data_IF_984013259651
#
_entry.id   IF_984013259651
#
_cell.length_a   1.000
_cell.length_b   1.000
_cell.length_c   1.000
_cell.angle_alpha   90.00
_cell.angle_beta   90.00
_cell.angle_gamma   90.00
#
_symmetry.space_group_name_H-M   'P 1'
#
loop_
_entity.id
_entity.type
_entity.pdbx_description
1 polymer ?
#
# COMPACT_ATOMS: atom_id res chain seq x y z
N UNK A 1 29.88 5.56 -41.37
CA UNK A 1 29.35 4.82 -40.85
C UNK A 1 28.55 5.75 -39.85
N UNK A 2 28.04 6.55 -39.43
CA UNK A 2 27.34 7.42 -38.69
C UNK A 2 25.77 8.20 -39.75
N UNK A 3 25.36 8.30 -40.43
CA UNK A 3 24.46 8.35 -41.31
C UNK A 3 22.87 7.38 -40.61
N UNK A 4 23.12 6.11 -40.25
CA UNK A 4 22.11 5.32 -39.89
C UNK A 4 21.84 5.62 -38.83
N UNK A 5 22.03 6.50 -37.54
CA UNK A 5 21.90 6.36 -36.37
C UNK A 5 21.18 8.01 -36.27
N UNK A 6 21.32 8.87 -36.95
CA UNK A 6 20.43 10.09 -37.19
C UNK A 6 19.29 9.97 -37.70
N UNK A 7 18.88 8.74 -38.45
CA UNK A 7 17.70 8.61 -39.10
C UNK A 7 16.59 7.76 -38.39
N UNK A 8 17.40 7.02 -37.46
CA UNK A 8 16.74 6.08 -36.22
C UNK A 8 16.75 7.52 -35.24
N UNK A 9 15.71 8.25 -34.64
CA UNK A 9 15.03 8.52 -34.08
C UNK A 9 15.21 7.85 -33.03
N UNK A 10 15.93 8.59 -31.66
CA UNK A 10 15.82 7.65 -30.40
C UNK A 10 14.79 7.43 -30.15
N UNK A 11 14.31 5.51 -29.99
CA UNK A 11 13.05 5.71 -29.40
C UNK A 11 12.55 5.64 -28.06
N UNK A 12 13.41 6.13 -27.65
CA UNK A 12 13.28 6.56 -26.37
C UNK A 12 12.07 7.88 -26.05
N UNK A 13 12.78 8.85 -27.44
CA UNK A 13 12.28 9.86 -27.59
C UNK A 13 10.74 10.42 -27.91
N UNK A 14 10.37 9.73 -28.53
CA UNK A 14 9.27 9.17 -28.91
C UNK A 14 8.13 9.15 -27.89
N UNK A 15 7.10 9.94 -27.95
CA UNK A 15 6.17 10.00 -26.66
C UNK A 15 5.18 8.66 -26.85
N UNK A 16 6.19 7.59 -26.08
CA UNK A 16 5.29 6.23 -26.16
C UNK A 16 3.50 6.64 -25.18
N UNK A 17 2.72 6.73 -25.54
CA UNK A 17 1.22 7.07 -24.87
C UNK A 17 1.05 6.09 -24.13
N UNK A 18 1.19 4.89 -24.62
CA UNK A 18 1.03 3.19 -23.82
C UNK A 18 1.90 3.33 -22.81
N UNK A 19 3.50 3.52 -22.79
CA UNK A 19 4.08 3.65 -21.73
C UNK A 19 3.54 4.48 -20.55
N UNK A 20 2.85 5.85 -20.98
CA UNK A 20 2.08 6.95 -19.87
C UNK A 20 0.84 6.76 -19.32
N UNK A 21 0.16 5.54 -20.32
CA UNK A 21 -1.15 4.68 -20.00
C UNK A 21 -0.85 3.53 -18.96
N UNK A 22 0.26 2.82 -18.89
CA UNK A 22 0.84 1.92 -17.86
C UNK A 22 0.71 2.42 -16.94
N UNK A 23 1.53 3.75 -16.72
CA UNK A 23 1.25 4.36 -14.86
C UNK A 23 0.34 4.45 -14.25
N UNK A 24 -1.15 4.56 -15.36
CA UNK A 24 -2.29 5.00 -15.17
C UNK A 24 -3.01 4.05 -14.50
N UNK A 25 -2.97 2.61 -15.21
CA UNK A 25 -3.79 1.80 -14.83
C UNK A 25 -3.66 1.48 -13.48
N UNK A 26 -4.48 0.97 -12.72
CA UNK A 26 -5.21 1.00 -11.59
C UNK A 26 -4.81 -0.92 -11.87
N UNK A 27 -3.93 -1.45 -11.63
CA UNK A 27 -2.94 -2.57 -11.72
C UNK A 27 -3.57 -3.37 -10.94
N UNK A 28 -3.84 -2.90 -9.55
CA UNK A 28 -4.35 -3.75 -8.73
C UNK A 28 -5.41 -4.15 -8.41
N UNK A 29 -6.34 -5.05 -8.25
CA UNK A 29 -7.32 -5.00 -7.93
C UNK A 29 -8.53 -4.35 -6.89
N UNK A 30 -9.65 -3.50 -7.47
CA UNK A 30 -10.20 -2.69 -6.25
C UNK A 30 -10.47 -3.26 -4.65
N UNK A 31 -10.30 -4.64 -4.56
CA UNK A 31 -10.83 -4.77 -3.50
C UNK A 31 -9.18 -4.99 -2.56
N UNK A 32 -8.10 -5.52 -3.54
CA UNK A 32 -6.83 -4.94 -2.59
C UNK A 32 -6.80 -3.90 -2.51
N UNK A 33 -6.72 -2.86 -2.94
CA UNK A 33 -6.43 -1.50 -2.81
C UNK A 33 -7.39 -0.94 -1.96
N UNK A 34 -8.64 -1.13 -1.83
CA UNK A 34 -9.50 -0.84 -0.37
C UNK A 34 -8.91 -1.44 0.51
N UNK A 35 -8.43 -3.15 0.61
CA UNK A 35 -8.22 -3.64 1.67
C UNK A 35 -7.09 -2.82 2.33
N UNK A 36 -6.11 -2.23 0.89
CA UNK A 36 -5.05 -1.39 1.91
C UNK A 36 -5.48 -0.07 2.52
N UNK A 37 -6.39 0.45 2.02
CA UNK A 37 -6.62 1.78 2.37
C UNK A 37 -6.78 1.95 3.71
N UNK A 38 -7.53 0.14 4.06
CA UNK A 38 -8.64 0.29 5.22
C UNK A 38 -7.49 0.46 5.86
N UNK A 39 -6.64 -0.87 5.90
CA UNK A 39 -5.72 -1.38 7.15
C UNK A 39 -4.92 0.03 7.43
N UNK A 40 -4.52 1.18 6.48
CA UNK A 40 -3.54 2.21 6.53
C UNK A 40 -4.42 2.86 7.48
N UNK A 41 -5.86 3.44 7.18
CA UNK A 41 -6.54 4.14 8.23
C UNK A 41 -7.03 2.89 9.82
N UNK A 42 -7.05 2.17 9.99
CA UNK A 42 -6.82 0.90 11.10
C UNK A 42 -5.58 1.34 11.73
N UNK A 43 -4.63 1.17 11.22
CA UNK A 43 -3.20 1.76 11.70
C UNK A 43 -2.97 3.08 11.54
N UNK A 44 -3.92 4.22 11.53
CA UNK A 44 -3.83 5.69 12.14
C UNK A 44 -4.80 6.16 13.20
N UNK A 45 -5.38 5.04 12.93
CA UNK A 45 -6.30 5.53 13.71
C UNK A 45 -6.54 4.78 15.50
N UNK A 46 -5.53 3.55 15.45
CA UNK A 46 -5.23 2.88 16.57
C UNK A 46 -3.30 3.63 16.76
N UNK A 47 -2.40 4.48 16.26
CA UNK A 47 -1.79 5.57 16.54
C UNK A 47 -2.34 6.73 17.31
N UNK A 48 -3.11 7.08 16.78
CA UNK A 48 -4.08 7.92 17.53
C UNK A 48 -4.41 8.59 18.86
N UNK A 49 -5.42 6.83 18.85
CA UNK A 49 -5.38 6.74 20.29
C UNK A 49 -4.56 6.40 21.06
N UNK A 50 -3.38 5.75 20.71
CA UNK A 50 -1.95 5.41 21.84
C UNK A 50 -1.72 6.83 22.39
N UNK A 51 -1.49 8.44 21.48
CA UNK A 51 -0.39 8.93 21.51
C UNK A 51 -1.47 9.74 22.77
N UNK A 52 -3.00 9.83 22.28
CA UNK A 52 -3.67 9.87 23.36
C UNK A 52 -4.18 9.83 24.62
N UNK A 53 -3.93 8.47 24.87
CA UNK A 53 -3.93 7.27 25.98
C UNK A 53 -2.93 7.97 26.79
N UNK A 54 -1.80 7.79 26.51
CA UNK A 54 -0.21 7.41 27.18
C UNK A 54 0.57 8.80 27.14
N UNK A 55 0.47 9.14 26.30
CA UNK A 55 0.97 10.63 26.31
C UNK A 55 0.05 12.72 26.23
N UNK A 56 -0.76 12.31 25.88
CA UNK A 56 -1.93 13.61 26.22
C UNK A 56 -2.58 13.48 27.84
N UNK A 57 -3.37 12.54 27.62
CA UNK A 57 -4.23 12.35 28.96
C UNK A 57 -3.60 11.36 30.11
N UNK A 58 -2.96 10.77 29.40
CA UNK A 58 -1.86 10.07 30.25
C UNK A 58 -2.79 8.89 31.34
N UNK A 59 -3.66 8.26 30.93
CA UNK A 59 -4.52 7.86 31.52
C UNK A 59 -3.89 6.22 32.08
N UNK A 60 -2.81 5.91 31.27
CA UNK A 60 -2.54 4.59 30.67
C UNK A 60 -1.03 5.23 30.80
N UNK A 61 0.07 3.74 31.61
CA UNK A 61 1.54 4.49 31.32
C UNK A 61 2.24 3.72 30.46
N UNK A 62 2.66 4.58 29.56
CA UNK A 62 4.06 3.68 28.80
C UNK A 62 4.56 2.34 28.74
N UNK A 63 4.87 2.27 29.58
CA UNK A 63 5.67 0.49 30.45
C UNK A 63 4.19 -0.47 29.95
N UNK A 64 3.06 -0.06 29.76
CA UNK A 64 2.42 -1.24 29.69
C UNK A 64 2.25 -2.36 28.24
N UNK A 65 2.40 -3.25 28.24
CA UNK A 65 2.61 -3.92 26.91
C UNK A 65 1.61 -3.41 25.84
N UNK A 66 1.94 -3.14 24.88
CA UNK A 66 0.95 -2.86 23.82
C UNK A 66 0.35 -4.64 23.44
N UNK A 67 -0.65 -4.71 23.68
CA UNK A 67 -1.90 -5.66 23.06
C UNK A 67 -1.70 -5.88 21.62
N UNK A 68 -1.14 -7.22 20.92
CA UNK A 68 -0.93 -7.87 19.97
C UNK A 68 -2.48 -7.78 19.38
N UNK A 69 -2.24 -7.45 18.12
CA UNK A 69 -3.60 -6.68 17.29
C UNK A 69 -4.12 -8.27 16.48
N UNK A 70 -4.97 -9.17 17.00
CA UNK A 70 -5.23 -10.27 16.70
C UNK A 70 -6.33 -9.76 15.40
N UNK A 71 -7.15 -8.41 14.82
CA UNK A 71 -7.80 -8.40 14.10
C UNK A 71 -7.59 -8.58 12.39
N UNK A 72 -6.24 -8.32 12.01
CA UNK A 72 -5.33 -8.84 10.87
C UNK A 72 -5.62 -10.06 10.48
N UNK A 73 -5.81 -11.37 11.81
CA UNK A 73 -5.39 -12.74 10.58
C UNK A 73 -7.01 -13.18 10.70
N UNK A 74 -7.73 -12.85 10.79
CA UNK A 74 -9.20 -13.49 10.67
C UNK A 74 -9.68 -13.79 9.31
N UNK A 75 -9.39 -12.82 8.82
CA UNK A 75 -9.67 -13.31 7.23
C UNK A 75 -8.71 -14.12 5.87
N UNK A 76 -7.58 -14.60 6.44
CA UNK A 76 -6.55 -15.21 5.95
C UNK A 76 -6.88 -16.61 6.19
N UNK A 77 -7.30 -17.48 6.49
CA UNK A 77 -7.37 -18.90 7.14
C UNK A 77 -8.90 -19.46 7.22
N UNK A 78 -9.50 -19.36 6.23
CA UNK A 78 -10.86 -19.93 5.97
C UNK A 78 -10.55 -20.64 3.73
N UNK A 79 -9.69 -19.92 3.69
CA UNK A 79 -9.40 -20.70 1.64
C UNK A 79 -8.55 -22.07 1.34
N UNK A 80 -8.27 -22.82 2.35
CA UNK A 80 -7.33 -23.64 1.67
C UNK A 80 -7.80 -25.61 2.62
N UNK A 81 -8.83 -25.39 2.86
CA UNK A 81 -9.12 -26.75 2.67
C UNK A 81 -10.23 -27.11 2.13
N UNK A 82 -9.91 -27.98 0.37
CA UNK A 82 -10.97 -29.11 0.14
C UNK A 82 -10.04 -29.43 -1.38
N UNK A 83 -9.85 -30.42 -1.75
CA UNK A 83 -9.25 -30.97 -2.48
C UNK A 83 -7.64 -32.41 -2.53
#
# INVERSE_FOLDING_TARGET
MIHTLEEMSNPFMEECEDLLVLGKRDIADPKVANTIRNIEQIGKNQYQEYIRDRLDNRTKPLSDPIKQITSIQSSRIQGCRKG
#
